data_IF_399254642448
#
_entry.id   IF_399254642448
#
_cell.length_a   1.000
_cell.length_b   1.000
_cell.length_c   1.000
_cell.angle_alpha   90.00
_cell.angle_beta   90.00
_cell.angle_gamma   90.00
#
_symmetry.space_group_name_H-M   'P 1'
#
loop_
_entity.id
_entity.type
_entity.pdbx_description
1 polymer ?
#
# COMPACT_ATOMS: atom_id res chain seq x y z
N UNK A 1 -42.81 -17.62 35.70
CA UNK A 1 -43.17 -16.50 34.24
C UNK A 1 -41.85 -15.04 34.86
N UNK A 2 -41.30 -14.83 34.16
CA UNK A 2 -40.38 -14.00 33.73
C UNK A 2 -40.35 -13.42 32.32
N UNK A 3 -40.48 -12.17 32.45
CA UNK A 3 -40.11 -11.60 31.82
C UNK A 3 -39.16 -11.10 30.99
N UNK A 4 -39.28 -10.92 29.63
CA UNK A 4 -37.98 -10.42 29.04
C UNK A 4 -37.68 -9.31 28.70
N UNK A 5 -37.39 -8.46 29.41
CA UNK A 5 -36.73 -6.71 29.24
C UNK A 5 -36.11 -7.00 27.20
N UNK A 6 -36.91 -6.40 26.38
CA UNK A 6 -36.57 -6.03 25.33
C UNK A 6 -34.99 -4.73 25.65
N UNK A 7 -33.99 -4.91 25.13
CA UNK A 7 -33.23 -3.88 25.16
C UNK A 7 -33.84 -2.83 23.73
N UNK A 8 -34.20 -1.58 24.07
CA UNK A 8 -33.72 -0.90 22.73
C UNK A 8 -32.66 -0.52 21.71
N UNK A 9 -33.49 -0.74 20.83
CA UNK A 9 -32.48 -0.64 19.45
C UNK A 9 -32.52 0.65 19.08
N UNK A 10 -30.94 1.43 18.95
CA UNK A 10 -30.94 2.33 18.84
C UNK A 10 -31.01 2.43 17.24
N UNK A 11 -31.55 3.37 16.82
CA UNK A 11 -31.56 3.56 15.36
C UNK A 11 -30.16 4.15 15.12
N UNK A 12 -29.96 2.73 13.66
CA UNK A 12 -28.72 3.42 12.36
C UNK A 12 -29.31 4.56 11.78
N UNK A 13 -28.42 5.62 11.84
CA UNK A 13 -28.59 6.73 11.46
C UNK A 13 -28.73 6.73 10.13
N UNK A 14 -29.67 6.99 9.53
CA UNK A 14 -30.00 6.90 7.77
C UNK A 14 -29.32 7.67 6.92
N UNK A 15 -28.57 6.98 5.92
CA UNK A 15 -27.58 8.45 5.39
C UNK A 15 -28.18 9.25 4.54
N UNK A 16 -28.40 10.36 5.22
CA UNK A 16 -29.37 11.48 4.68
C UNK A 16 -28.21 12.58 3.72
N UNK A 17 -28.38 12.11 2.59
CA UNK A 17 -28.04 13.62 1.73
C UNK A 17 -27.21 14.08 1.27
N UNK A 18 -26.78 13.86 -0.24
CA UNK A 18 -25.78 14.31 -0.86
C UNK A 18 -25.63 15.87 -1.13
N UNK A 19 -26.05 17.17 -0.09
CA UNK A 19 -25.50 18.24 -0.49
C UNK A 19 -24.78 18.52 0.46
N UNK A 20 -23.68 18.04 0.87
CA UNK A 20 -22.03 18.53 1.68
C UNK A 20 -21.90 19.83 0.38
N UNK A 21 -22.24 21.18 1.23
CA UNK A 21 -21.51 22.44 0.45
C UNK A 21 -20.05 21.61 0.65
N UNK A 22 -18.88 21.74 -0.54
CA UNK A 22 -17.66 22.18 -0.59
C UNK A 22 -16.81 23.39 0.23
N UNK A 23 -17.14 22.84 1.34
CA UNK A 23 -15.82 23.48 2.36
C UNK A 23 -14.44 23.80 1.67
N UNK A 24 -13.63 24.88 1.07
CA UNK A 24 -13.03 24.68 0.98
C UNK A 24 -11.74 24.10 1.59
N UNK A 25 -11.04 23.32 0.66
CA UNK A 25 -10.10 22.44 1.39
C UNK A 25 -8.66 23.44 1.26
N UNK A 26 -8.16 23.86 2.36
CA UNK A 26 -7.25 24.35 2.33
C UNK A 26 -5.80 23.29 3.49
N UNK A 27 -4.49 23.72 2.01
CA UNK A 27 -3.49 22.80 2.31
C UNK A 27 -2.58 24.21 3.17
N UNK A 28 -1.89 23.74 4.19
CA UNK A 28 -0.41 24.56 4.14
C UNK A 28 0.54 24.78 3.01
N UNK A 29 1.16 25.76 2.99
CA UNK A 29 2.19 25.84 1.66
C UNK A 29 3.45 25.36 2.58
N UNK A 30 4.48 25.34 2.32
CA UNK A 30 6.01 24.56 2.91
C UNK A 30 6.29 26.01 3.19
N UNK A 31 6.01 27.43 2.65
CA UNK A 31 6.55 28.28 2.80
C UNK A 31 5.91 29.47 4.24
N UNK A 32 4.44 28.60 4.18
CA UNK A 32 3.52 29.63 5.26
C UNK A 32 2.55 29.96 4.44
N UNK A 33 1.96 29.72 3.17
CA UNK A 33 0.72 29.97 2.69
C UNK A 33 -0.25 28.99 2.52
N UNK A 34 -1.29 29.45 2.07
CA UNK A 34 -2.41 28.79 2.33
C UNK A 34 -2.40 28.55 0.40
N UNK A 35 -2.59 26.91 0.32
CA UNK A 35 -3.34 26.48 -0.94
C UNK A 35 -4.67 26.30 -1.32
N UNK A 36 -5.77 26.46 -1.72
CA UNK A 36 -6.90 25.65 -2.44
C UNK A 36 -7.07 24.48 -2.84
N UNK A 37 -7.41 23.45 -2.30
CA UNK A 37 -7.19 22.41 -3.16
C UNK A 37 -8.69 21.76 -3.07
N UNK A 38 -8.46 21.09 -4.53
CA UNK A 38 -9.87 20.60 -5.16
C UNK A 38 -10.64 19.53 -3.94
N UNK A 39 -11.80 20.21 -3.55
CA UNK A 39 -12.68 19.20 -3.17
C UNK A 39 -13.14 18.04 -3.71
N UNK A 40 -12.82 17.30 -4.78
CA UNK A 40 -13.38 16.71 -5.47
C UNK A 40 -12.68 15.41 -4.89
N UNK A 41 -10.95 15.86 -4.74
CA UNK A 41 -10.14 14.75 -4.83
C UNK A 41 -10.14 14.94 -3.22
N UNK A 42 -9.56 16.35 -1.91
CA UNK A 42 -9.11 16.49 -0.87
C UNK A 42 -10.31 15.95 0.07
N UNK A 43 -11.42 16.28 -0.20
CA UNK A 43 -12.76 16.21 1.12
C UNK A 43 -13.85 15.04 0.30
N UNK A 44 -12.89 13.67 -0.09
CA UNK A 44 -13.85 12.56 -0.20
C UNK A 44 -13.85 11.99 0.76
N UNK A 45 -15.18 10.97 1.24
CA UNK A 45 -15.34 10.58 2.23
C UNK A 45 -14.44 9.58 2.74
N UNK A 46 -13.63 9.65 3.81
CA UNK A 46 -13.00 8.37 4.34
C UNK A 46 -13.37 7.08 4.64
N UNK A 47 -12.62 6.09 3.71
CA UNK A 47 -13.10 5.05 4.13
C UNK A 47 -11.85 3.71 4.60
N UNK A 48 -12.16 3.93 5.37
CA UNK A 48 -10.87 2.07 5.79
C UNK A 48 -11.05 1.08 5.40
N UNK A 49 -12.32 0.53 4.46
CA UNK A 49 -12.58 -0.56 4.04
C UNK A 49 -11.49 -0.69 2.66
N UNK A 50 -11.46 0.34 1.72
CA UNK A 50 -10.79 0.42 0.64
C UNK A 50 -9.57 1.11 0.93
N UNK A 51 -9.13 1.49 2.30
CA UNK A 51 -7.43 1.43 2.76
C UNK A 51 -7.10 0.49 2.69
N UNK A 52 -7.65 -0.61 3.62
CA UNK A 52 -7.21 -2.04 3.79
C UNK A 52 -7.30 -2.94 2.57
N UNK A 53 -8.21 -2.89 1.51
CA UNK A 53 -8.17 -3.66 0.45
C UNK A 53 -6.82 -2.82 -0.41
N UNK A 54 -6.63 -1.71 -0.82
CA UNK A 54 -5.69 -1.26 -1.60
C UNK A 54 -4.36 -1.55 -0.88
N UNK A 55 -4.14 -1.13 0.35
CA UNK A 55 -3.09 -1.92 0.90
C UNK A 55 -2.60 -3.16 0.84
N UNK A 56 -3.58 -4.16 1.20
CA UNK A 56 -3.05 -5.49 0.88
C UNK A 56 -3.29 -6.24 -0.51
N UNK A 57 -3.81 -5.26 -0.99
CA UNK A 57 -2.98 -5.62 -2.92
C UNK A 57 -1.68 -5.69 -3.22
N UNK A 58 -1.14 -4.23 -2.54
CA UNK A 58 -0.14 -3.27 -3.04
C UNK A 58 1.11 -4.59 -2.31
N UNK A 59 0.81 -5.13 -1.35
CA UNK A 59 1.76 -5.50 -0.56
C UNK A 59 1.94 -6.90 -1.11
N UNK A 60 0.87 -7.73 -1.42
CA UNK A 60 0.40 -8.83 -2.06
C UNK A 60 1.13 -8.70 -3.77
N UNK A 61 1.27 -7.80 -4.23
CA UNK A 61 1.70 -7.85 -5.59
C UNK A 61 3.27 -7.69 -5.04
N UNK A 62 4.05 -6.82 -3.96
CA UNK A 62 5.40 -7.07 -3.49
C UNK A 62 6.49 -8.44 -3.29
N UNK A 63 4.81 -9.54 -3.65
CA UNK A 63 6.02 -10.66 -2.44
C UNK A 63 6.31 -11.68 -4.02
N UNK A 64 7.71 -11.92 -3.61
CA UNK A 64 8.22 -12.58 -4.38
C UNK A 64 7.37 -14.01 -4.87
N UNK A 65 7.33 -14.76 -4.13
CA UNK A 65 6.33 -15.92 -3.81
C UNK A 65 7.30 -16.83 -4.07
N UNK A 66 8.92 -17.35 -4.08
CA UNK A 66 9.96 -18.16 -4.67
C UNK A 66 9.74 -19.16 -3.19
N UNK A 67 9.04 -19.34 -2.62
CA UNK A 67 8.92 -20.46 -1.22
C UNK A 67 8.53 -21.68 -2.28
N UNK A 68 9.58 -23.31 -2.11
CA UNK A 68 9.28 -24.32 -2.82
C UNK A 68 9.75 -25.33 -1.59
N UNK A 69 9.32 -26.73 -1.71
CA UNK A 69 9.09 -27.49 -0.93
C UNK A 69 9.36 -28.88 -1.71
N UNK A 70 10.09 -29.95 -1.69
CA UNK A 70 10.35 -30.68 -2.46
C UNK A 70 9.14 -31.74 -1.90
N UNK A 71 8.29 -31.84 -3.03
CA UNK A 71 7.51 -33.07 -3.08
C UNK A 71 7.47 -35.12 -3.21
N UNK A 72 7.19 -36.01 -2.99
CA UNK A 72 7.62 -37.07 -3.21
C UNK A 72 8.21 -37.62 -4.60
N UNK A 73 7.79 -36.40 -5.97
CA UNK A 73 8.17 -36.80 -7.12
C UNK A 73 9.37 -35.90 -7.24
N UNK A 74 9.86 -34.93 -6.47
CA UNK A 74 10.89 -34.20 -6.70
C UNK A 74 12.27 -34.00 -5.81
N UNK A 75 11.86 -35.36 -4.53
CA UNK A 75 13.01 -36.02 -3.57
C UNK A 75 14.26 -36.57 -4.14
N UNK A 76 14.95 -36.75 -4.24
CA UNK A 76 16.08 -37.93 -4.94
C UNK A 76 15.93 -38.81 -4.20
N UNK A 77 16.00 -39.70 -4.70
CA UNK A 77 16.01 -41.52 -4.20
C UNK A 77 15.34 -42.15 -5.15
N UNK A 78 15.90 -43.73 -4.97
CA UNK A 78 15.79 -44.79 -5.85
C UNK A 78 13.87 -45.02 -5.82
N UNK A 79 13.89 -45.19 -7.02
CA UNK A 79 12.16 -45.86 -7.07
C UNK A 79 12.01 -47.20 -6.54
N UNK A 80 12.87 -48.03 -6.31
CA UNK A 80 12.85 -49.23 -6.16
C UNK A 80 12.05 -49.58 -4.74
N UNK A 81 10.86 -50.50 -4.77
CA UNK A 81 10.31 -50.95 -3.80
C UNK A 81 11.43 -51.79 -2.62
N UNK A 82 11.53 -51.22 -1.43
CA UNK A 82 12.16 -51.57 -0.66
C UNK A 82 12.44 -52.64 -0.17
N UNK A 83 11.43 -53.30 0.37
CA UNK A 83 11.49 -54.69 -0.02
C UNK A 83 9.82 -55.47 0.02
N UNK A 84 9.41 -56.60 -0.31
CA UNK A 84 8.04 -57.23 -0.76
C UNK A 84 7.38 -56.56 -0.45
N UNK A 85 6.33 -56.71 -1.13
CA UNK A 85 4.45 -56.63 -0.24
C UNK A 85 4.67 -57.57 1.05
N UNK A 86 4.74 -59.22 1.16
CA UNK A 86 4.29 -59.75 2.39
C UNK A 86 5.67 -60.39 2.32
N UNK A 87 5.66 -61.10 3.86
CA UNK A 87 6.47 -61.91 4.58
C UNK A 87 7.72 -61.75 4.83
N UNK A 88 8.09 -60.23 5.22
CA UNK A 88 9.15 -59.67 5.84
C UNK A 88 8.46 -58.93 7.46
N UNK A 89 7.59 -59.49 7.83
CA UNK A 89 7.37 -58.95 9.27
C UNK A 89 6.87 -57.09 9.11
N UNK A 90 7.48 -56.73 8.55
CA UNK A 90 8.00 -55.21 8.21
C UNK A 90 6.03 -54.44 7.89
N UNK A 91 6.18 -53.31 8.15
CA UNK A 91 4.96 -52.52 7.89
C UNK A 91 4.88 -52.58 5.82
N UNK A 92 4.09 -52.03 5.15
CA UNK A 92 4.47 -52.17 3.40
C UNK A 92 4.94 -50.43 3.12
N UNK A 93 5.57 -50.44 2.47
CA UNK A 93 6.56 -49.82 1.76
C UNK A 93 6.30 -49.42 0.43
N UNK A 94 6.22 -48.26 -0.16
CA UNK A 94 6.37 -48.43 -1.56
C UNK A 94 7.65 -47.83 -2.53
N UNK A 95 7.84 -46.99 -1.33
CA UNK A 95 9.55 -46.22 -1.67
C UNK A 95 9.86 -45.21 -0.47
N UNK A 96 11.12 -45.30 -0.47
CA UNK A 96 11.82 -44.55 0.71
C UNK A 96 11.83 -42.80 0.52
N UNK A 97 11.14 -42.29 -0.67
CA UNK A 97 10.55 -40.45 -0.87
C UNK A 97 9.05 -40.71 -0.49
N UNK A 98 8.69 -41.67 0.57
CA UNK A 98 7.58 -41.12 1.20
C UNK A 98 8.07 -40.37 2.25
N UNK A 99 6.29 -39.55 2.78
CA UNK A 99 6.61 -38.28 3.33
C UNK A 99 7.02 -38.67 5.49
N UNK A 100 6.08 -40.40 5.32
CA UNK A 100 6.23 -41.11 6.71
C UNK A 100 8.02 -41.29 7.22
N UNK A 101 8.73 -41.00 5.68
CA UNK A 101 9.92 -41.65 6.08
C UNK A 101 10.70 -40.23 6.30
N UNK A 102 12.38 -40.20 7.49
CA UNK A 102 12.82 -39.07 7.18
C UNK A 102 13.44 -38.60 5.60
N UNK A 103 13.86 -37.66 5.43
CA UNK A 103 14.43 -37.22 3.92
C UNK A 103 13.35 -37.48 3.00
N UNK A 104 12.09 -37.95 3.32
CA UNK A 104 11.11 -37.87 2.66
C UNK A 104 10.45 -36.71 2.17
N UNK A 105 9.52 -36.89 1.08
CA UNK A 105 9.08 -35.42 0.22
C UNK A 105 7.61 -35.21 1.46
N UNK A 106 7.85 -33.77 1.38
CA UNK A 106 6.18 -33.11 1.46
C UNK A 106 5.08 -33.17 0.84
N UNK A 107 4.40 -33.31 2.09
CA UNK A 107 3.03 -33.62 0.90
C UNK A 107 2.40 -32.43 0.31
N UNK A 108 1.87 -31.50 1.42
CA UNK A 108 1.30 -30.12 1.13
C UNK A 108 2.17 -28.71 1.57
N UNK A 109 3.29 -29.06 0.96
CA UNK A 109 4.42 -28.16 1.41
C UNK A 109 4.42 -27.11 0.34
N UNK A 110 4.63 -25.37 0.59
CA UNK A 110 4.40 -24.19 -0.36
C UNK A 110 4.68 -24.76 -1.69
N UNK A 111 4.48 -24.04 -2.80
CA UNK A 111 4.94 -23.97 -4.02
C UNK A 111 5.10 -22.86 -4.42
N UNK A 112 6.21 -22.36 -5.48
CA UNK A 112 6.50 -21.06 -6.18
C UNK A 112 4.57 -20.44 -6.39
N UNK A 113 4.26 -19.28 -6.30
CA UNK A 113 2.76 -18.95 -6.53
C UNK A 113 3.04 -17.34 -6.45
N UNK A 114 2.43 -16.92 -7.75
CA UNK A 114 2.25 -15.56 -8.10
C UNK A 114 1.17 -15.22 -6.93
N UNK A 115 1.46 -14.27 -5.77
CA UNK A 115 0.37 -13.10 -4.98
C UNK A 115 -0.42 -12.44 -5.46
N UNK A 116 0.33 -11.65 -6.55
CA UNK A 116 -0.62 -10.34 -7.56
C UNK A 116 -1.91 -10.52 -7.64
N UNK A 117 -2.50 -9.54 -7.71
CA UNK A 117 -4.19 -10.02 -7.74
C UNK A 117 -5.00 -8.61 -8.45
N UNK A 118 -5.82 -8.38 -9.05
CA UNK A 118 -6.00 -6.42 -9.57
C UNK A 118 -7.20 -6.48 -9.00
N UNK A 119 -7.30 -5.32 -8.47
CA UNK A 119 -8.33 -4.47 -7.66
C UNK A 119 -8.90 -3.47 -9.08
N UNK A 120 -10.46 -3.46 -8.71
CA UNK A 120 -11.00 -2.38 -10.16
C UNK A 120 -10.41 -0.94 -9.92
N UNK A 121 -10.35 -0.28 -11.09
CA UNK A 121 -9.45 0.88 -11.29
C UNK A 121 -10.28 2.11 -10.36
N UNK A 122 -11.58 1.84 -10.15
CA UNK A 122 -12.66 2.63 -9.47
C UNK A 122 -12.12 2.27 -7.51
N UNK A 123 -11.98 1.58 -7.21
CA UNK A 123 -11.71 0.98 -6.63
C UNK A 123 -10.00 1.70 -5.56
N UNK A 124 -9.24 1.58 -6.68
CA UNK A 124 -7.72 2.29 -6.91
C UNK A 124 -8.26 2.78 -6.36
N UNK A 125 -8.66 4.21 -7.39
CA UNK A 125 -8.89 6.06 -7.23
C UNK A 125 -9.73 6.38 -5.90
N UNK A 126 -10.70 5.62 -5.61
CA UNK A 126 -11.28 5.45 -4.16
C UNK A 126 -10.64 5.41 -3.01
N UNK A 127 -9.60 4.99 -2.93
CA UNK A 127 -8.99 4.57 -1.65
C UNK A 127 -7.48 5.61 -1.98
N UNK A 128 -6.96 6.28 -2.77
CA UNK A 128 -6.18 7.32 -2.76
C UNK A 128 -6.66 8.37 -2.87
N UNK A 129 -7.68 8.77 -3.13
CA UNK A 129 -8.68 10.26 -2.68
C UNK A 129 -9.11 10.11 -1.44
N UNK A 130 -9.98 9.09 -1.11
CA UNK A 130 -9.67 8.58 0.38
C UNK A 130 -8.58 9.31 1.70
N UNK A 131 -7.30 8.37 1.17
CA UNK A 131 -6.13 8.64 2.19
C UNK A 131 -5.79 9.58 1.48
N UNK A 132 -5.71 11.08 0.46
CA UNK A 132 -5.56 12.25 0.82
C UNK A 132 -6.18 13.46 1.29
N UNK A 133 -7.80 12.64 1.37
CA UNK A 133 -7.98 13.39 2.23
C UNK A 133 -8.07 13.25 3.48
N UNK A 134 -8.16 12.33 4.02
CA UNK A 134 -7.47 11.92 5.77
C UNK A 134 -6.22 12.64 5.98
N UNK A 135 -5.16 12.84 5.03
CA UNK A 135 -3.59 13.54 5.27
C UNK A 135 -4.48 14.92 5.25
N UNK A 136 -5.42 15.58 4.02
CA UNK A 136 -5.78 16.73 4.11
C UNK A 136 -6.66 17.52 5.69
N UNK A 137 -6.88 16.43 6.05
CA UNK A 137 -7.92 16.88 7.23
C UNK A 137 -7.30 16.63 8.29
N UNK A 138 -5.81 15.68 8.73
CA UNK A 138 -4.97 15.54 9.19
C UNK A 138 -3.90 16.89 9.13
N UNK A 139 -4.21 17.64 8.67
CA UNK A 139 -2.90 18.39 8.42
C UNK A 139 -1.75 18.02 8.12
N UNK A 140 -1.53 16.93 7.70
CA UNK A 140 -0.34 15.97 7.41
C UNK A 140 0.13 16.16 5.94
N UNK A 141 -0.56 17.39 5.31
CA UNK A 141 -0.50 17.44 3.61
C UNK A 141 0.16 18.35 3.39
N UNK A 142 1.31 19.28 2.92
CA UNK A 142 1.62 20.41 2.52
C UNK A 142 1.66 20.57 1.31
N UNK A 143 1.49 21.78 0.81
CA UNK A 143 2.32 22.13 -0.95
C UNK A 143 3.50 22.65 -0.98
N UNK A 144 4.51 22.99 -1.84
CA UNK A 144 5.78 23.12 -1.99
C UNK A 144 5.88 23.78 -3.26
N UNK A 145 6.66 25.17 -3.83
CA UNK A 145 6.86 24.93 -5.13
C UNK A 145 8.22 24.52 -5.76
N UNK A 146 9.68 24.21 -5.48
CA UNK A 146 10.89 23.72 -5.24
C UNK A 146 11.70 23.69 -4.46
N UNK A 147 12.04 22.34 -4.39
CA UNK A 147 13.16 22.20 -3.15
C UNK A 147 14.36 23.18 -4.32
N UNK A 148 14.83 23.58 -4.71
CA UNK A 148 15.59 24.99 -4.97
C UNK A 148 16.94 24.19 -5.11
N UNK A 149 17.48 22.55 -5.55
CA UNK A 149 18.54 22.04 -5.93
C UNK A 149 19.14 22.52 -6.81
N UNK A 150 20.41 22.64 -6.93
CA UNK A 150 21.66 23.20 -8.19
C UNK A 150 22.47 21.75 -8.32
N UNK A 151 21.72 21.19 -7.84
CA UNK A 151 22.55 19.66 -8.17
C UNK A 151 22.24 18.54 -6.91
N UNK A 152 22.73 17.25 -7.23
CA UNK A 152 22.72 16.68 -6.04
C UNK A 152 23.01 16.37 -4.92
N UNK A 153 22.27 16.65 -3.66
CA UNK A 153 22.96 17.09 -2.50
C UNK A 153 21.59 16.45 -1.28
N UNK A 154 21.80 15.51 -0.22
CA UNK A 154 21.22 15.19 0.23
C UNK A 154 21.27 15.95 1.92
N UNK A 155 22.33 16.50 1.87
CA UNK A 155 21.72 17.57 3.00
C UNK A 155 21.58 18.85 2.42
N UNK A 156 21.25 19.64 1.59
CA UNK A 156 20.21 20.60 1.25
C UNK A 156 18.61 19.67 1.08
N UNK A 157 18.61 18.77 0.77
CA UNK A 157 17.04 18.21 1.00
C UNK A 157 16.64 18.03 2.57
N UNK A 158 17.61 17.58 3.57
CA UNK A 158 17.30 17.77 4.96
C UNK A 158 17.28 18.92 5.52
N UNK A 159 17.89 20.17 5.04
CA UNK A 159 17.95 21.14 5.23
C UNK A 159 16.38 22.08 4.99
N UNK A 160 15.69 21.76 4.19
CA UNK A 160 14.55 22.09 3.55
C UNK A 160 13.84 21.46 4.06
N UNK A 161 13.49 19.72 4.46
CA UNK A 161 13.20 19.09 5.13
C UNK A 161 12.79 19.69 6.86
N UNK A 162 14.19 20.38 7.44
CA UNK A 162 14.16 20.70 8.55
C UNK A 162 13.09 22.20 8.57
N UNK A 163 13.32 23.10 7.62
CA UNK A 163 12.66 24.15 7.33
C UNK A 163 11.44 24.22 7.38
N UNK A 164 10.50 23.35 6.99
CA UNK A 164 9.45 23.39 6.78
C UNK A 164 8.55 22.11 8.00
N UNK A 165 9.71 22.04 8.63
CA UNK A 165 8.94 21.45 10.33
C UNK A 165 8.83 19.90 9.38
N UNK A 166 9.24 18.96 8.65
CA UNK A 166 8.94 17.83 7.84
C UNK A 166 10.00 16.91 8.64
N UNK A 167 10.57 17.27 9.59
CA UNK A 167 11.86 16.03 9.31
C UNK A 167 11.57 15.12 10.74
N UNK A 168 10.32 15.03 11.10
CA UNK A 168 10.14 14.73 12.34
C UNK A 168 9.24 13.27 11.99
N UNK A 169 9.45 12.47 10.94
CA UNK A 169 8.98 11.12 10.45
C UNK A 169 9.34 11.06 9.18
N UNK A 170 7.92 9.75 8.74
CA UNK A 170 8.22 9.13 7.14
C UNK A 170 7.92 10.72 6.23
N UNK A 171 8.58 11.12 5.23
CA UNK A 171 7.89 12.19 3.90
C UNK A 171 8.11 11.59 2.97
N UNK A 172 7.22 11.75 2.41
CA UNK A 172 6.44 11.27 0.96
C UNK A 172 6.57 12.15 0.68
N UNK A 173 7.25 12.91 -0.90
CA UNK A 173 7.59 13.82 -1.79
C UNK A 173 6.56 12.99 -3.02
N UNK A 174 6.05 14.31 -3.86
CA UNK A 174 4.78 14.05 -5.11
C UNK A 174 5.18 15.08 -5.94
N UNK A 175 6.14 14.22 -7.23
CA UNK A 175 6.14 15.08 -8.23
C UNK A 175 5.24 14.57 -9.34
N UNK A 176 5.22 15.36 -10.42
CA UNK A 176 4.73 14.68 -11.82
C UNK A 176 5.89 13.99 -12.61
N UNK A 177 7.15 14.61 -12.33
CA UNK A 177 8.18 13.72 -12.73
C UNK A 177 9.25 14.44 -11.85
N UNK A 178 9.91 13.31 -10.90
CA UNK A 178 10.50 13.40 -10.03
C UNK A 178 12.39 13.57 -11.39
N UNK A 179 12.86 14.74 -10.50
CA UNK A 179 14.39 15.44 -11.05
C UNK A 179 15.27 13.87 -10.64
N UNK A 180 16.29 13.67 -11.73
CA UNK A 180 17.32 13.05 -10.80
C UNK A 180 18.15 13.43 -9.98
N UNK A 181 17.89 15.14 -10.01
CA UNK A 181 18.98 15.62 -8.89
C UNK A 181 18.28 15.11 -7.51
N UNK A 182 16.98 14.99 -7.51
CA UNK A 182 15.88 15.04 -6.42
C UNK A 182 16.08 13.54 -5.83
N UNK A 183 15.72 12.34 -6.80
CA UNK A 183 16.09 11.15 -6.65
C UNK A 183 17.25 10.57 -6.27
N UNK A 184 18.35 11.65 -6.67
CA UNK A 184 20.07 11.32 -6.18
C UNK A 184 19.96 11.82 -4.71
N UNK A 185 19.53 12.48 -4.52
CA UNK A 185 19.88 13.37 -3.28
C UNK A 185 18.26 12.72 -2.07
N UNK A 186 17.80 11.71 -2.48
CA UNK A 186 16.49 11.11 -1.42
C UNK A 186 16.89 9.73 -1.38
N UNK A 187 17.22 9.20 -2.05
CA UNK A 187 16.99 7.88 -2.42
C UNK A 187 18.29 7.07 -1.18
N UNK A 188 18.79 7.82 -0.31
CA UNK A 188 19.96 7.50 1.00
C UNK A 188 19.44 7.86 1.73
N UNK A 189 18.08 8.42 1.62
CA UNK A 189 17.29 8.76 3.34
C UNK A 189 16.32 7.50 3.39
N UNK A 190 16.32 6.77 4.51
CA UNK A 190 15.18 5.58 4.64
C UNK A 190 14.04 6.00 5.37
N UNK A 191 14.00 7.77 5.70
CA UNK A 191 12.52 8.41 5.73
C UNK A 191 11.76 9.27 4.76
N UNK A 192 12.64 9.14 3.38
CA UNK A 192 12.18 10.12 2.91
C UNK A 192 11.99 9.21 1.33
N UNK A 193 10.24 8.90 0.86
CA UNK A 193 10.39 8.12 -0.19
C UNK A 193 9.85 9.28 -0.93
N UNK A 194 10.25 9.45 -2.45
CA UNK A 194 10.17 10.10 -3.88
C UNK A 194 9.42 9.18 -4.76
N UNK A 195 7.79 9.79 -5.02
CA UNK A 195 7.01 9.09 -5.61
C UNK A 195 6.23 10.11 -7.26
N UNK A 196 6.30 9.68 -8.17
CA UNK A 196 5.55 10.54 -9.45
C UNK A 196 4.03 10.23 -9.09
N UNK A 197 3.36 11.16 -9.72
CA UNK A 197 1.82 11.22 -9.83
C UNK A 197 1.46 9.75 -10.46
N UNK A 198 2.05 9.34 -11.22
CA UNK A 198 1.36 8.03 -12.34
C UNK A 198 1.67 6.89 -10.98
N UNK A 199 3.07 6.73 -10.32
CA UNK A 199 3.48 5.64 -9.56
C UNK A 199 2.77 5.87 -7.91
N UNK A 200 1.82 7.07 -7.65
CA UNK A 200 1.48 7.44 -6.69
C UNK A 200 0.58 6.29 -6.24
N UNK A 201 0.56 5.41 -4.86
CA UNK A 201 -0.34 4.45 -4.41
C UNK A 201 -0.89 4.90 -2.93
N UNK A 202 -2.01 4.29 -2.33
CA UNK A 202 -2.83 4.58 -1.47
C UNK A 202 -1.55 3.71 -0.24
N UNK A 203 -0.51 3.21 -0.28
CA UNK A 203 0.18 2.88 0.51
C UNK A 203 1.28 3.30 1.53
N UNK A 204 1.79 4.25 0.43
CA UNK A 204 2.76 5.34 0.33
C UNK A 204 1.82 6.37 1.30
N UNK A 205 0.92 6.87 0.81
CA UNK A 205 0.11 7.92 1.56
C UNK A 205 0.11 8.14 3.03
N UNK A 206 -0.35 6.64 3.30
CA UNK A 206 -0.90 5.89 4.48
C UNK A 206 0.51 5.65 5.55
N UNK A 207 1.35 5.07 5.18
CA UNK A 207 2.53 5.03 5.33
C UNK A 207 3.59 6.26 5.83
N UNK A 208 3.34 7.15 5.02
CA UNK A 208 4.14 8.84 5.51
C UNK A 208 3.33 9.36 6.25
N UNK A 209 4.09 10.08 7.06
CA UNK A 209 3.93 11.26 8.39
C UNK A 209 3.33 12.65 7.77
N UNK A 210 4.19 12.84 6.77
CA UNK A 210 4.04 14.51 6.00
C UNK A 210 3.78 14.13 4.36
N UNK A 211 3.27 14.35 4.09
CA UNK A 211 2.98 14.23 2.54
C UNK A 211 3.25 15.99 1.67
N UNK A 212 4.18 15.59 0.80
CA UNK A 212 4.56 16.87 0.36
C UNK A 212 4.35 16.79 -1.08
N UNK A 213 3.29 17.75 -1.76
CA UNK A 213 3.12 18.18 -3.08
C UNK A 213 3.97 19.14 -3.73
N UNK A 214 4.70 18.62 -4.79
CA UNK A 214 4.82 19.94 -5.65
C UNK A 214 3.49 20.45 -6.64
N UNK A 215 3.34 21.82 -6.35
CA UNK A 215 2.40 22.89 -6.69
C UNK A 215 2.07 22.24 -8.31
N UNK A 216 3.05 21.97 -9.44
CA UNK A 216 2.22 21.44 -10.28
C UNK A 216 2.06 20.57 -11.01
N UNK A 217 2.33 19.13 -9.56
CA UNK A 217 1.51 17.88 -9.02
C UNK A 217 0.04 18.03 -9.04
N UNK A 218 -0.14 19.04 -8.76
CA UNK A 218 -1.68 19.23 -8.48
C UNK A 218 -2.86 18.75 -9.08
N UNK A 219 -2.45 19.69 -10.46
CA UNK A 219 -3.15 19.60 -11.21
C UNK A 219 -3.59 18.02 -12.02
N UNK A 220 -1.86 17.34 -12.44
CA UNK A 220 -2.08 15.81 -12.82
C UNK A 220 -2.35 14.96 -11.85
N UNK A 221 -2.64 15.08 -10.37
CA UNK A 221 -3.37 14.68 -9.16
C UNK A 221 -5.07 14.41 -9.57
N UNK A 222 -5.46 16.03 -9.57
CA UNK A 222 -6.85 15.77 -10.00
C UNK A 222 -7.31 15.12 -11.28
N UNK A 223 -6.65 15.10 -12.33
CA UNK A 223 -6.89 14.81 -13.66
C UNK A 223 -7.03 13.27 -13.43
N UNK A 224 -5.96 12.42 -13.01
CA UNK A 224 -5.68 11.03 -12.60
C UNK A 224 -7.06 10.69 -11.71
N UNK A 225 -7.58 11.31 -10.60
CA UNK A 225 -8.28 11.12 -9.99
C UNK A 225 -9.70 11.52 -9.94
N UNK A 226 -9.58 12.30 -11.31
CA UNK A 226 -11.40 12.82 -11.32
C UNK A 226 -11.63 11.40 -12.37
N UNK A 227 -13.15 11.53 -12.28
CA UNK A 227 -14.00 10.17 -12.55
C UNK A 227 -14.07 9.83 -14.39
N UNK A 228 -13.81 10.77 -14.70
CA UNK A 228 -13.01 10.88 -16.38
C UNK A 228 -12.15 10.28 -16.89
N UNK A 229 -10.93 9.66 -15.98
CA UNK A 229 -9.67 9.39 -15.80
C UNK A 229 -10.00 8.05 -16.33
N UNK A 230 -10.82 6.93 -16.79
CA UNK A 230 -11.34 5.52 -16.75
C UNK A 230 -11.85 5.37 -18.13
N UNK A 231 -10.58 5.14 -19.16
CA UNK A 231 -11.00 3.89 -20.05
C UNK A 231 -10.14 2.90 -19.95
#
# INVERSE_FOLDING_TARGET
MAEQEALPTEGVPEAGDSQRRATPVVARDAEGGEVELDPTVFAAPVSPGLHYDAVRQYMAGRRAGTHATKNRALVAGGGRKPWRQKGTGNARVGSRRTPLWRGGGTVFGPQPRDYSYRLPGRMQRGALRSALSLCASEGRLRVFEDFGLEGPSTRAVLRRLGEWDSAGGRVLIVETAPSDDLYLSTRNLPAVDVVSVRALHCYEVLKAKTVLIRRSALAALSEKLSEAGGR
#
